data_IF_846198398346
#
_entry.id   IF_846198398346
#
_cell.length_a   1.000
_cell.length_b   1.000
_cell.length_c   1.000
_cell.angle_alpha   90.00
_cell.angle_beta   90.00
_cell.angle_gamma   90.00
#
_symmetry.space_group_name_H-M   'P 1'
#
loop_
_entity.id
_entity.type
_entity.pdbx_description
1 polymer ?
#
# COMPACT_ATOMS: atom_id res chain seq x y z
N UNK A 1 -5.66 -13.60 17.60
CA UNK A 1 -6.07 -13.14 16.64
C UNK A 1 -5.14 -11.80 17.03
N UNK A 2 -4.57 -11.03 17.93
CA UNK A 2 -3.54 -10.25 18.21
C UNK A 2 -2.65 -9.80 17.03
N UNK A 3 -1.29 -10.80 16.96
CA UNK A 3 -0.21 -11.63 16.45
C UNK A 3 -0.51 -11.65 14.79
N UNK A 4 -1.83 -11.76 14.43
CA UNK A 4 -2.34 -12.02 13.15
C UNK A 4 -2.71 -10.61 12.57
N UNK A 5 -3.22 -9.61 13.17
CA UNK A 5 -3.44 -8.24 12.72
C UNK A 5 -2.09 -7.46 12.67
N UNK A 6 -1.03 -7.76 14.12
CA UNK A 6 0.15 -7.04 14.02
C UNK A 6 1.02 -7.32 12.78
N UNK A 7 0.93 -8.92 12.72
CA UNK A 7 1.53 -9.31 11.23
C UNK A 7 1.16 -8.86 10.21
N UNK A 8 -0.39 -8.38 10.15
CA UNK A 8 -0.44 -7.75 8.72
C UNK A 8 -0.35 -5.98 8.15
N UNK A 9 -0.15 -5.69 10.07
CA UNK A 9 -0.08 -4.19 10.22
C UNK A 9 1.50 -3.80 9.71
N UNK A 10 2.43 -4.77 10.41
CA UNK A 10 3.60 -4.54 10.05
C UNK A 10 4.21 -4.76 8.85
N UNK A 11 3.51 -6.08 8.07
CA UNK A 11 4.03 -6.49 6.91
C UNK A 11 4.13 -5.21 5.71
N UNK A 12 2.20 -4.99 5.93
CA UNK A 12 2.32 -4.23 4.76
C UNK A 12 2.45 -2.37 4.93
N UNK A 13 3.09 -2.15 6.39
CA UNK A 13 3.64 -0.97 6.52
C UNK A 13 4.90 -1.15 6.15
N UNK A 14 5.80 -1.73 5.99
CA UNK A 14 7.37 -1.53 5.84
C UNK A 14 7.25 -1.92 4.78
N UNK A 15 6.61 -3.02 3.93
CA UNK A 15 6.77 -3.07 2.53
C UNK A 15 6.22 -1.83 1.49
N UNK A 16 5.34 -1.21 2.14
CA UNK A 16 4.55 0.01 1.76
C UNK A 16 6.25 1.15 1.62
N UNK A 17 6.66 1.28 2.60
CA UNK A 17 7.77 1.67 2.88
C UNK A 17 9.14 1.92 2.13
N UNK A 18 8.98 0.59 2.22
CA UNK A 18 10.39 -0.37 1.58
C UNK A 18 9.99 0.13 -0.27
N UNK A 19 9.22 -0.51 -0.91
CA UNK A 19 9.15 -0.40 -2.15
C UNK A 19 8.41 0.53 -2.55
N UNK A 20 7.50 1.69 -1.43
CA UNK A 20 7.13 2.67 -2.29
C UNK A 20 8.73 3.91 -2.68
N UNK A 21 9.58 3.80 -1.27
CA UNK A 21 11.01 4.67 -1.65
C UNK A 21 11.56 4.14 -2.79
N UNK A 22 11.86 2.98 -3.34
CA UNK A 22 12.39 2.29 -4.27
C UNK A 22 11.58 2.77 -5.63
N UNK A 23 10.43 2.79 -5.73
CA UNK A 23 9.84 2.73 -6.81
C UNK A 23 9.62 4.34 -6.74
N UNK A 24 9.88 5.49 -5.90
CA UNK A 24 9.61 6.94 -6.04
C UNK A 24 10.94 7.33 -6.50
N UNK A 25 12.62 6.68 -6.14
CA UNK A 25 13.43 6.84 -6.61
C UNK A 25 14.00 6.32 -8.45
N UNK A 26 12.60 5.56 -8.76
CA UNK A 26 13.04 5.48 -10.33
C UNK A 26 11.98 6.18 -11.27
N UNK A 27 11.50 7.41 -10.52
CA UNK A 27 10.25 7.81 -11.34
C UNK A 27 11.17 9.20 -12.27
N UNK A 28 10.74 9.53 -13.05
CA UNK A 28 11.34 10.71 -13.30
C UNK A 28 11.43 12.52 -12.45
N UNK A 29 10.33 11.97 -11.71
CA UNK A 29 10.16 13.69 -10.87
C UNK A 29 11.15 13.63 -9.84
N UNK A 30 12.05 12.44 -9.27
CA UNK A 30 12.99 12.50 -8.60
C UNK A 30 14.18 13.57 -8.57
N UNK A 31 14.42 13.55 -9.71
CA UNK A 31 15.43 14.65 -10.16
C UNK A 31 15.07 15.99 -9.78
N UNK A 32 14.20 16.21 -10.57
CA UNK A 32 13.27 17.79 -9.64
C UNK A 32 13.24 18.11 -8.70
N UNK A 33 12.92 16.69 -7.73
CA UNK A 33 12.38 16.48 -6.01
C UNK A 33 13.78 16.94 -5.78
N UNK A 34 15.34 16.34 -6.14
CA UNK A 34 16.12 16.21 -5.73
C UNK A 34 17.17 17.97 -6.03
N UNK A 35 16.68 18.13 -7.08
CA UNK A 35 17.16 20.10 -7.51
C UNK A 35 16.81 20.76 -6.42
N UNK A 36 15.46 20.50 -5.98
CA UNK A 36 14.53 21.71 -4.92
C UNK A 36 14.84 21.17 -4.00
N UNK A 37 15.31 20.32 -2.88
CA UNK A 37 15.22 20.00 -1.52
C UNK A 37 16.76 18.94 -0.85
N UNK A 38 17.43 19.19 -2.33
CA UNK A 38 18.74 18.00 -1.81
C UNK A 38 18.79 16.90 -1.94
N UNK A 39 19.41 15.87 -2.48
CA UNK A 39 19.47 14.67 -2.33
C UNK A 39 19.15 13.75 -1.22
N UNK A 40 19.47 14.87 0.30
CA UNK A 40 19.41 13.85 1.49
C UNK A 40 17.61 14.52 1.96
N UNK A 41 17.34 15.48 1.35
CA UNK A 41 16.13 16.06 1.31
C UNK A 41 14.84 15.37 0.78
N UNK A 42 15.47 14.84 -0.33
CA UNK A 42 14.30 13.85 -1.49
C UNK A 42 14.04 12.33 -0.73
N UNK A 43 15.10 12.16 -0.01
CA UNK A 43 14.86 11.24 0.53
C UNK A 43 14.25 11.01 1.48
N UNK A 44 14.40 12.22 2.69
CA UNK A 44 13.16 12.77 4.08
C UNK A 44 11.79 13.00 3.43
N UNK A 45 11.69 13.35 2.42
CA UNK A 45 10.30 13.70 2.21
C UNK A 45 9.84 12.79 1.28
N UNK A 46 10.33 11.78 0.64
CA UNK A 46 9.94 10.38 0.73
C UNK A 46 9.54 9.14 1.37
N UNK A 47 10.60 9.32 2.49
CA UNK A 47 10.00 8.55 3.58
C UNK A 47 8.56 8.98 4.39
N UNK A 48 8.58 10.36 4.75
CA UNK A 48 7.14 11.19 4.87
C UNK A 48 6.53 10.34 4.26
N UNK A 49 6.20 11.18 2.79
CA UNK A 49 4.83 10.52 1.91
C UNK A 49 4.52 8.89 2.11
N UNK A 50 5.79 8.07 2.51
CA UNK A 50 5.33 6.62 2.49
C UNK A 50 5.11 5.97 3.95
N UNK A 51 5.47 6.44 4.91
CA UNK A 51 4.88 6.46 6.14
C UNK A 51 3.90 6.77 6.23
N UNK A 52 3.20 8.04 5.71
CA UNK A 52 1.63 8.27 5.87
C UNK A 52 1.05 7.39 4.65
N UNK A 53 1.19 6.83 3.75
CA UNK A 53 1.13 5.83 2.60
C UNK A 53 0.96 4.56 3.63
N UNK A 54 2.01 3.98 4.19
CA UNK A 54 2.21 3.09 4.79
C UNK A 54 0.38 2.87 6.46
N UNK A 55 0.76 3.93 6.60
CA UNK A 55 -0.54 3.85 7.39
C UNK A 55 -1.58 3.35 7.40
N UNK A 56 -2.58 4.18 5.86
CA UNK A 56 -3.49 3.74 5.32
C UNK A 56 -3.63 2.70 4.65
N UNK A 57 -2.03 1.89 3.67
CA UNK A 57 -2.78 0.44 3.65
C UNK A 57 -2.56 -0.64 4.65
N UNK A 58 -1.85 0.02 5.71
CA UNK A 58 -2.00 -0.66 7.11
C UNK A 58 -3.44 -0.96 7.70
N UNK A 59 -4.19 0.43 7.69
CA UNK A 59 -5.23 0.26 8.13
C UNK A 59 -6.54 -0.37 7.14
N UNK A 60 -6.24 -0.33 5.98
CA UNK A 60 -6.75 -1.46 4.97
C UNK A 60 -6.74 -3.02 5.50
N UNK A 61 -5.24 -3.14 5.50
CA UNK A 61 -5.11 -4.57 5.71
C UNK A 61 -5.40 -5.17 7.63
N UNK A 62 -5.68 -4.36 8.23
CA UNK A 62 -5.70 -4.65 9.40
C UNK A 62 -7.24 -4.93 9.09
N UNK A 63 -8.45 -4.11 8.81
CA UNK A 63 -9.75 -3.75 8.50
C UNK A 63 -10.38 -5.19 7.75
N UNK A 64 -9.33 -5.20 6.68
CA UNK A 64 -9.30 -6.75 5.79
C UNK A 64 -9.10 -7.81 7.05
N UNK A 65 -7.86 -8.38 7.75
CA UNK A 65 -7.71 -8.95 8.43
C UNK A 65 -8.94 -9.43 9.31
N UNK A 66 -9.47 -8.26 9.73
CA UNK A 66 -10.56 -8.14 11.01
C UNK A 66 -12.08 -8.93 10.29
N UNK A 67 -12.36 -8.41 8.89
CA UNK A 67 -13.32 -8.78 8.12
C UNK A 67 -13.37 -10.16 7.98
N UNK A 68 -12.03 -10.79 7.34
CA UNK A 68 -11.94 -12.24 7.17
C UNK A 68 -11.62 -12.86 8.56
N UNK A 69 -12.71 -12.94 9.14
CA UNK A 69 -12.54 -13.67 10.58
C UNK A 69 -11.80 -15.44 10.43
N UNK A 70 -12.20 -15.82 9.81
CA UNK A 70 -12.17 -17.25 9.00
C UNK A 70 -11.07 -17.53 8.43
N UNK A 71 -10.11 -16.68 7.32
CA UNK A 71 -9.38 -16.79 6.39
C UNK A 71 -7.93 -16.28 6.82
N UNK A 72 -7.06 -16.67 7.06
CA UNK A 72 -5.93 -16.43 7.25
C UNK A 72 -4.80 -16.54 5.88
N UNK A 73 -4.42 -15.10 6.04
CA UNK A 73 -3.87 -15.03 4.90
C UNK A 73 -1.80 -14.60 5.42
N UNK A 74 -1.39 -15.02 4.13
CA UNK A 74 0.30 -15.32 4.53
C UNK A 74 0.56 -13.61 5.20
N UNK A 75 2.29 -13.80 5.33
CA UNK A 75 2.62 -12.95 5.32
C UNK A 75 3.10 -12.29 4.11
N UNK A 76 3.56 -12.94 3.16
CA UNK A 76 4.09 -12.96 2.06
C UNK A 76 3.02 -12.28 1.06
N UNK A 77 1.42 -12.67 1.61
CA UNK A 77 0.47 -11.92 0.24
C UNK A 77 0.61 -10.79 0.89
N UNK A 78 0.49 -9.99 2.19
CA UNK A 78 0.44 -8.55 2.56
C UNK A 78 1.64 -8.15 2.06
N UNK A 79 3.18 -8.33 2.00
CA UNK A 79 3.72 -7.68 1.39
C UNK A 79 3.77 -7.41 -0.16
N UNK A 80 3.45 -8.36 -0.78
CA UNK A 80 3.30 -8.40 -2.27
C UNK A 80 1.92 -7.69 -2.64
N UNK A 81 0.71 -7.74 -2.00
CA UNK A 81 0.02 -6.71 -2.31
C UNK A 81 0.15 -5.48 -2.04
N UNK A 82 0.72 -5.29 -0.92
CA UNK A 82 1.05 -3.65 -0.63
C UNK A 82 2.09 -2.61 -1.33
N UNK A 83 2.77 -3.64 -1.96
CA UNK A 83 3.81 -3.78 -3.59
C UNK A 83 3.33 -2.81 -4.40
N UNK A 84 2.55 -4.24 -4.72
CA UNK A 84 1.38 -3.56 -5.91
C UNK A 84 0.97 -2.59 -6.07
N UNK A 85 0.27 -2.45 -4.96
CA UNK A 85 -0.64 -1.07 -4.90
C UNK A 85 0.23 0.21 -4.68
N UNK A 86 1.10 0.04 -4.11
CA UNK A 86 1.85 1.49 -3.77
C UNK A 86 2.76 1.44 -5.22
N UNK A 87 3.03 0.48 -6.00
CA UNK A 87 3.44 0.52 -7.39
C UNK A 87 2.55 1.47 -8.43
N UNK A 88 1.24 0.58 -7.88
CA UNK A 88 0.31 1.42 -8.82
C UNK A 88 -0.42 2.57 -8.97
N UNK A 89 -0.39 2.78 -7.88
CA UNK A 89 -0.16 4.65 -7.03
C UNK A 89 0.45 5.05 -8.06
N UNK A 90 1.95 4.64 -7.97
CA UNK A 90 2.97 6.19 -8.37
C UNK A 90 2.50 5.54 -10.06
N UNK A 91 2.44 4.70 -10.44
CA UNK A 91 2.27 4.48 -12.44
C UNK A 91 0.74 5.62 -12.37
N UNK A 92 -0.07 5.72 -11.61
CA UNK A 92 -1.38 6.34 -11.68
C UNK A 92 -1.06 7.78 -11.83
N UNK A 93 0.40 8.06 -11.08
CA UNK A 93 0.26 9.36 -10.89
C UNK A 93 1.20 10.45 -11.90
N UNK A 94 2.00 9.30 -12.64
CA UNK A 94 3.25 9.45 -13.84
C UNK A 94 2.05 9.80 -15.29
N UNK A 95 0.73 9.37 -14.98
CA UNK A 95 -0.49 9.45 -16.07
C UNK A 95 -1.30 10.27 -15.54
N UNK A 96 -1.54 10.63 -14.39
CA UNK A 96 -2.60 11.37 -14.35
C UNK A 96 -2.02 13.32 -13.33
N UNK A 97 -1.71 14.36 -14.27
CA UNK A 97 -1.16 15.07 -13.78
C UNK A 97 -2.56 15.76 -12.68
N UNK A 98 -2.52 15.34 -11.71
CA UNK A 98 -3.36 16.12 -10.61
C UNK A 98 -2.65 16.85 -9.65
N UNK A 99 -3.62 18.32 -8.92
CA UNK A 99 -3.09 18.85 -7.97
C UNK A 99 -2.90 18.15 -6.51
N UNK A 100 -1.35 18.50 -5.89
CA UNK A 100 -1.13 17.85 -4.84
C UNK A 100 -1.99 17.31 -3.88
N UNK A 101 -3.34 18.07 -3.73
CA UNK A 101 -4.08 17.83 -2.63
C UNK A 101 -4.91 16.79 -2.69
N UNK A 102 -5.32 16.36 -4.43
CA UNK A 102 -6.66 15.99 -4.69
C UNK A 102 -5.15 14.38 -4.66
N UNK A 103 -4.32 14.64 -5.14
CA UNK A 103 -3.19 13.23 -4.90
C UNK A 103 -3.36 12.67 -3.79
N UNK A 104 -3.10 13.41 -2.67
CA UNK A 104 -3.06 12.82 -0.97
C UNK A 104 -3.96 12.06 -1.04
N UNK A 105 -5.05 12.88 -0.95
CA UNK A 105 -7.20 12.12 -0.95
C UNK A 105 -7.07 10.90 -1.76
N UNK A 106 -6.90 10.86 -2.91
CA UNK A 106 -6.79 10.20 -4.32
C UNK A 106 -6.12 9.06 -3.25
N UNK A 107 -4.89 8.74 -3.61
CA UNK A 107 -4.07 8.09 -3.22
C UNK A 107 -4.30 7.17 -1.47
N UNK A 108 -4.75 7.95 -0.17
CA UNK A 108 -5.33 7.28 0.70
C UNK A 108 -6.88 6.54 0.08
N UNK A 109 -7.69 6.97 -0.32
CA UNK A 109 -8.92 5.97 -0.57
C UNK A 109 -8.65 5.15 -1.68
N UNK A 110 -7.73 4.94 -2.79
CA UNK A 110 -7.55 3.80 -4.01
C UNK A 110 -6.58 3.33 -2.82
N UNK A 111 -5.48 3.02 -2.42
CA UNK A 111 -4.79 2.64 -1.42
C UNK A 111 -5.69 1.42 -0.65
N UNK A 112 -6.64 2.29 0.24
CA UNK A 112 -7.27 1.63 1.03
C UNK A 112 -8.72 0.51 0.71
N UNK A 113 -9.56 0.84 -0.78
CA UNK A 113 -9.95 -0.20 -1.24
C UNK A 113 -9.60 -0.87 -1.87
N UNK A 114 -8.51 -0.49 -2.54
CA UNK A 114 -7.36 -1.72 -3.27
C UNK A 114 -7.33 -3.14 -2.67
N UNK A 115 -7.10 -2.93 -1.31
CA UNK A 115 -6.73 -3.50 0.01
C UNK A 115 -7.77 -4.54 0.01
N UNK A 116 -8.80 -4.02 0.54
CA UNK A 116 -10.12 -4.72 0.56
C UNK A 116 -10.67 -5.56 -0.44
N UNK A 117 -10.59 -4.85 -1.73
CA UNK A 117 -11.07 -5.37 -2.65
C UNK A 117 -10.21 -6.81 -3.13
N UNK A 118 -8.84 -6.57 -3.01
CA UNK A 118 -8.05 -7.79 -3.01
C UNK A 118 -8.09 -8.89 -1.84
N UNK A 119 -8.61 -8.71 -0.90
CA UNK A 119 -8.78 -9.22 0.47
C UNK A 119 -10.00 -9.84 0.35
N UNK A 120 -10.87 -9.15 -0.35
CA UNK A 120 -12.14 -9.86 -0.20
C UNK A 120 -12.69 -10.66 -1.70
N UNK A 121 -10.82 -10.79 -2.68
CA UNK A 121 -11.17 -11.73 -3.58
C UNK A 121 -10.57 -13.11 -3.05
N UNK A 122 -9.49 -13.26 -2.14
CA UNK A 122 -9.04 -13.87 -1.65
C UNK A 122 -9.89 -14.60 -0.59
N UNK A 123 -10.68 -13.99 -0.07
CA UNK A 123 -11.90 -14.41 1.11
C UNK A 123 -12.85 -15.24 0.20
N UNK A 124 -13.54 -14.68 -0.88
CA UNK A 124 -14.57 -15.26 -1.52
C UNK A 124 -13.89 -16.71 -2.28
N UNK A 125 -13.00 -16.39 -2.67
CA UNK A 125 -11.92 -17.98 -3.37
C UNK A 125 -12.29 -18.68 -2.53
N UNK A 126 -11.77 -18.51 -0.90
CA UNK A 126 -11.39 -19.38 0.10
C UNK A 126 -12.76 -20.04 0.70
N UNK A 127 -13.86 -19.21 0.53
CA UNK A 127 -15.21 -19.93 1.22
C UNK A 127 -15.80 -20.67 -0.15
N UNK A 128 -15.66 -20.52 -1.43
CA UNK A 128 -15.71 -21.60 -2.63
C UNK A 128 -14.89 -22.71 -2.78
N UNK A 129 -13.90 -22.66 -2.34
CA UNK A 129 -13.00 -23.72 -2.37
C UNK A 129 -13.75 -24.39 -1.21
N UNK A 130 -14.05 -24.11 -0.09
CA UNK A 130 -14.16 -24.77 1.05
C UNK A 130 -15.78 -25.07 1.58
N UNK A 131 -16.85 -24.27 0.61
CA UNK A 131 -18.28 -24.94 0.74
C UNK A 131 -18.61 -26.03 -0.89
N UNK A 132 -17.78 -26.35 -1.52
CA UNK A 132 -17.50 -27.36 -2.59
C UNK A 132 -19.38 -26.73 -3.65
N UNK A 133 -18.65 -25.58 -3.99
CA UNK A 133 -19.28 -25.05 -5.37
C UNK A 133 -18.92 -24.94 -6.79
#
# INVERSE_FOLDING_TARGET
MINKILDAFLCSFFATLIIGMMVNRLLPTWEGLASDVGNNGVWLVSFIVHYVFGLAVSAGAILSQILSKNVTVSRKFWVITSGVIVTLLHLFLLFVQYEFESYVFFSLLFGMSFVLFLVAIVMWNTLRLNNNF
#
